data_IF_392784558123
#
_entry.id   IF_392784558123
#
_cell.length_a   1.000
_cell.length_b   1.000
_cell.length_c   1.000
_cell.angle_alpha   90.00
_cell.angle_beta   90.00
_cell.angle_gamma   90.00
#
_symmetry.space_group_name_H-M   'P 1'
#
loop_
_entity.id
_entity.type
_entity.pdbx_description
1 polymer ?
#
# COMPACT_ATOMS: atom_id res chain seq x y z
N UNK A 1 -46.60 27.45 -52.34
CA UNK A 1 -45.27 25.91 -52.76
C UNK A 1 -44.34 26.59 -51.43
N UNK A 2 -44.02 27.73 -50.90
CA UNK A 2 -42.99 28.14 -50.57
C UNK A 2 -43.15 28.02 -48.96
N UNK A 3 -44.44 27.88 -48.48
CA UNK A 3 -45.00 27.87 -46.71
C UNK A 3 -44.79 26.35 -46.79
N UNK A 4 -45.34 25.36 -47.43
CA UNK A 4 -45.52 24.05 -47.51
C UNK A 4 -43.82 23.03 -47.08
N UNK A 5 -42.78 23.82 -48.16
CA UNK A 5 -41.55 23.74 -47.61
C UNK A 5 -41.06 24.11 -46.61
N UNK A 6 -41.53 25.08 -45.87
CA UNK A 6 -40.82 25.59 -44.68
C UNK A 6 -41.70 24.45 -43.34
N UNK A 7 -42.55 24.14 -43.52
CA UNK A 7 -43.05 23.35 -42.36
C UNK A 7 -42.58 22.30 -42.84
N UNK A 8 -42.46 21.13 -43.74
CA UNK A 8 -41.55 20.22 -44.08
C UNK A 8 -40.11 20.31 -43.05
N UNK A 9 -39.12 21.20 -43.51
CA UNK A 9 -38.33 21.43 -42.95
C UNK A 9 -37.92 21.61 -41.58
N UNK A 10 -39.01 22.55 -40.95
CA UNK A 10 -39.00 22.74 -39.23
C UNK A 10 -39.37 20.80 -38.81
N UNK A 11 -40.36 20.24 -39.08
CA UNK A 11 -40.65 18.95 -38.79
C UNK A 11 -39.53 17.80 -39.07
N UNK A 12 -38.56 18.28 -40.20
CA UNK A 12 -37.51 17.59 -40.54
C UNK A 12 -36.51 17.76 -39.50
N UNK A 13 -36.43 19.03 -38.99
CA UNK A 13 -35.29 19.67 -37.92
C UNK A 13 -35.86 18.86 -36.91
N UNK A 14 -37.11 19.12 -36.20
CA UNK A 14 -37.52 18.58 -35.05
C UNK A 14 -36.98 17.14 -34.56
N UNK A 15 -37.76 16.32 -36.11
CA UNK A 15 -37.23 14.95 -35.79
C UNK A 15 -35.59 14.99 -35.82
N UNK A 16 -34.70 15.35 -36.74
CA UNK A 16 -33.22 15.13 -36.30
C UNK A 16 -32.90 15.45 -35.29
N UNK A 17 -33.31 16.49 -34.41
CA UNK A 17 -33.04 16.77 -32.58
C UNK A 17 -33.34 15.45 -32.11
N UNK A 18 -34.46 15.24 -31.97
CA UNK A 18 -35.42 14.35 -31.20
C UNK A 18 -34.38 13.01 -31.16
N UNK A 19 -33.84 12.92 -32.57
CA UNK A 19 -32.90 11.41 -32.88
C UNK A 19 -31.56 11.65 -32.04
N UNK A 20 -31.06 12.31 -32.35
CA UNK A 20 -29.62 13.17 -31.69
C UNK A 20 -29.75 12.85 -30.20
N UNK A 21 -30.87 13.67 -29.83
CA UNK A 21 -31.14 13.77 -27.99
C UNK A 21 -31.06 11.98 -27.49
N UNK A 22 -31.90 11.33 -28.57
CA UNK A 22 -31.84 9.98 -28.13
C UNK A 22 -30.69 8.75 -28.02
N UNK A 23 -29.75 9.37 -28.99
CA UNK A 23 -28.79 8.98 -29.34
C UNK A 23 -27.48 9.05 -27.94
N UNK A 24 -27.45 10.40 -27.70
CA UNK A 24 -27.00 10.73 -26.83
C UNK A 24 -27.23 9.78 -25.69
N UNK A 25 -28.65 9.90 -25.02
CA UNK A 25 -28.84 9.63 -23.82
C UNK A 25 -28.62 7.77 -24.06
N UNK A 26 -28.58 7.05 -25.40
CA UNK A 26 -28.09 5.48 -25.48
C UNK A 26 -26.34 5.72 -25.24
N UNK A 27 -25.91 6.42 -26.11
CA UNK A 27 -24.60 6.28 -25.29
C UNK A 27 -23.99 6.78 -24.17
N UNK A 28 -24.56 7.71 -23.37
CA UNK A 28 -24.34 7.55 -22.25
C UNK A 28 -24.72 6.49 -21.25
N UNK A 29 -25.77 5.84 -21.37
CA UNK A 29 -26.18 4.82 -21.16
C UNK A 29 -25.66 3.71 -21.33
N UNK A 30 -25.18 3.29 -22.49
CA UNK A 30 -24.37 2.23 -23.08
C UNK A 30 -22.37 2.97 -22.19
N UNK A 31 -22.51 3.60 -22.32
CA UNK A 31 -20.77 4.45 -21.72
C UNK A 31 -21.20 3.82 -19.97
N UNK A 32 -22.28 4.26 -19.40
CA UNK A 32 -22.22 3.25 -17.77
C UNK A 32 -22.29 2.33 -17.89
N UNK A 33 -22.79 1.42 -19.01
CA UNK A 33 -22.94 0.24 -18.60
C UNK A 33 -21.69 -0.85 -18.78
N UNK A 34 -21.04 -0.68 -19.60
CA UNK A 34 -19.57 -0.40 -20.18
C UNK A 34 -18.70 -0.16 -19.25
N UNK A 35 -18.59 1.42 -18.53
CA UNK A 35 -17.82 1.57 -17.18
C UNK A 35 -17.98 0.85 -16.22
N UNK A 36 -19.35 0.65 -15.98
CA UNK A 36 -19.60 -0.48 -14.87
C UNK A 36 -19.31 -1.72 -15.03
N UNK A 37 -19.06 -2.60 -16.72
CA UNK A 37 -19.05 -3.77 -16.66
C UNK A 37 -17.49 -4.01 -16.68
N UNK A 38 -16.56 -2.91 -17.32
CA UNK A 38 -15.32 -2.64 -16.83
C UNK A 38 -14.82 -2.05 -15.49
N UNK A 39 -15.57 -1.87 -14.55
CA UNK A 39 -14.88 -1.63 -13.29
C UNK A 39 -15.24 -3.40 -12.51
N UNK A 40 -16.10 -3.73 -12.94
CA UNK A 40 -17.09 -5.28 -12.43
C UNK A 40 -15.57 -6.38 -12.66
N UNK A 41 -15.55 -6.58 -14.25
CA UNK A 41 -14.06 -7.19 -14.41
C UNK A 41 -12.81 -7.13 -13.82
N UNK A 42 -12.77 -6.09 -13.42
CA UNK A 42 -11.30 -5.91 -12.26
C UNK A 42 -11.99 -5.90 -10.98
N UNK A 43 -12.63 -6.40 -9.92
CA UNK A 43 -12.68 -6.49 -9.22
C UNK A 43 -11.47 -7.00 -8.41
N UNK A 44 -10.73 -6.64 -7.59
CA UNK A 44 -10.09 -6.79 -6.87
C UNK A 44 -10.89 -7.69 -5.41
N UNK A 45 -10.28 -9.25 -5.62
CA UNK A 45 -10.74 -9.66 -4.09
C UNK A 45 -10.61 -9.01 -2.92
N UNK A 46 -9.93 -7.70 -2.73
CA UNK A 46 -9.77 -7.40 -1.53
C UNK A 46 -10.38 -6.66 -0.68
N UNK A 47 -11.37 -6.45 0.43
CA UNK A 47 -11.91 -5.75 0.64
C UNK A 47 -11.72 -4.97 1.20
N UNK A 48 -10.38 -4.01 1.17
CA UNK A 48 -9.35 -2.91 1.41
C UNK A 48 -8.92 -2.18 0.98
N UNK A 49 -9.07 -3.20 -0.36
CA UNK A 49 -7.91 -2.68 -1.67
C UNK A 49 -7.60 -1.18 -1.25
N UNK A 50 -6.58 -0.41 -0.63
CA UNK A 50 -6.67 1.04 -0.70
C UNK A 50 -6.59 1.63 -2.40
N UNK A 51 -5.83 1.22 -3.37
CA UNK A 51 -5.88 1.58 -4.50
C UNK A 51 -7.34 1.51 -5.21
N UNK A 52 -8.13 0.46 -4.98
CA UNK A 52 -9.56 -0.05 -5.61
C UNK A 52 -10.70 1.08 -4.82
N UNK A 53 -10.66 1.02 -3.50
CA UNK A 53 -11.65 1.32 -3.01
C UNK A 53 -11.46 3.32 -2.36
N UNK A 54 -10.14 3.67 -2.60
CA UNK A 54 -9.43 4.83 -1.67
C UNK A 54 -9.79 4.44 0.01
N UNK A 55 -8.70 5.46 0.68
CA UNK A 55 -8.60 5.05 1.85
C UNK A 55 -9.45 5.90 3.08
N UNK A 56 -10.41 6.62 1.72
CA UNK A 56 -11.74 7.02 2.65
C UNK A 56 -12.29 5.83 3.12
N UNK A 57 -12.67 4.92 2.06
CA UNK A 57 -13.69 3.76 2.11
C UNK A 57 -13.24 2.89 3.19
N UNK A 58 -11.71 2.93 3.16
CA UNK A 58 -11.18 1.71 3.84
C UNK A 58 -11.47 2.02 4.83
N UNK A 59 -11.37 3.54 5.91
CA UNK A 59 -11.89 3.95 6.92
C UNK A 59 -13.51 3.62 7.27
N UNK A 60 -14.30 3.90 6.19
CA UNK A 60 -15.87 3.28 6.33
C UNK A 60 -16.23 1.99 6.95
N UNK A 61 -15.43 0.94 5.86
CA UNK A 61 -15.38 -0.04 6.34
C UNK A 61 -15.00 -0.76 8.02
N UNK A 62 -13.33 -0.31 8.31
CA UNK A 62 -13.07 -0.51 9.40
C UNK A 62 -14.13 0.05 10.50
N UNK A 63 -14.85 1.36 10.45
CA UNK A 63 -15.36 2.22 11.25
C UNK A 63 -16.85 1.13 11.49
N UNK A 64 -17.58 1.05 10.15
CA UNK A 64 -18.38 0.16 10.74
C UNK A 64 -18.62 -1.50 10.90
N UNK A 65 -17.28 -2.30 10.14
CA UNK A 65 -16.85 -3.38 11.84
C UNK A 65 -16.92 -3.20 13.03
N UNK A 66 -15.97 -2.15 13.48
CA UNK A 66 -16.26 -2.00 14.79
C UNK A 66 -17.38 -1.85 15.49
N UNK A 67 -18.22 -1.43 14.39
CA UNK A 67 -19.76 -1.15 15.37
C UNK A 67 -20.80 -2.16 15.24
N UNK A 68 -20.65 -3.23 14.24
CA UNK A 68 -21.16 -4.04 14.41
C UNK A 68 -20.90 -4.98 15.46
N UNK A 69 -19.44 -4.92 15.56
CA UNK A 69 -19.34 -5.97 16.77
C UNK A 69 -19.29 -5.18 18.38
N UNK A 70 -19.69 -4.47 18.25
CA UNK A 70 -20.25 -3.20 19.57
C UNK A 70 -21.73 -3.82 19.91
N UNK A 71 -22.58 -4.32 19.40
CA UNK A 71 -23.83 -5.00 19.57
C UNK A 71 -23.55 -6.19 20.92
N UNK A 72 -22.39 -6.63 20.92
CA UNK A 72 -22.38 -8.23 21.29
C UNK A 72 -21.24 -7.93 22.71
N UNK A 73 -20.61 -6.52 22.86
CA UNK A 73 -19.49 -6.62 23.64
C UNK A 73 -19.27 -4.78 24.19
N UNK A 74 -19.92 -4.26 25.06
CA UNK A 74 -20.25 -2.68 25.30
C UNK A 74 -18.99 -2.38 25.83
N UNK A 75 -17.70 -2.76 26.36
CA UNK A 75 -16.65 -3.37 27.62
C UNK A 75 -15.73 -2.61 26.62
N UNK A 76 -15.27 -3.18 25.36
CA UNK A 76 -13.82 -3.38 25.35
C UNK A 76 -13.08 -1.58 24.56
N UNK A 77 -12.45 -1.73 25.87
CA UNK A 77 -11.40 -0.18 25.95
C UNK A 77 -10.81 0.11 24.79
N UNK A 78 -10.25 -1.17 23.85
CA UNK A 78 -9.35 -0.93 22.81
C UNK A 78 -10.22 -0.48 21.87
N UNK A 79 -11.22 -1.13 21.25
CA UNK A 79 -12.15 -0.84 20.22
C UNK A 79 -12.59 0.73 20.13
N UNK A 80 -12.93 0.96 21.17
CA UNK A 80 -12.95 2.48 21.85
C UNK A 80 -12.00 3.49 21.37
N UNK A 81 -11.34 3.44 21.38
CA UNK A 81 -9.78 3.91 20.77
C UNK A 81 -9.59 3.81 19.10
N UNK A 82 -9.73 2.70 18.93
CA UNK A 82 -9.61 2.58 17.76
C UNK A 82 -10.95 3.43 16.95
N UNK A 83 -11.69 3.17 16.81
CA UNK A 83 -12.84 3.79 16.58
C UNK A 83 -12.47 5.36 16.70
N UNK A 84 -12.66 5.69 18.05
CA UNK A 84 -12.08 7.18 17.89
C UNK A 84 -11.33 8.06 17.05
N UNK A 85 -10.20 7.13 17.54
CA UNK A 85 -9.14 7.52 16.51
C UNK A 85 -9.09 7.44 14.59
N UNK A 86 -10.08 6.69 14.00
CA UNK A 86 -10.64 6.66 12.79
C UNK A 86 -11.42 7.75 12.68
N UNK A 87 -12.24 7.96 13.10
CA UNK A 87 -13.29 9.08 13.04
C UNK A 87 -12.37 10.58 13.87
N UNK A 88 -11.65 10.69 13.92
CA UNK A 88 -11.08 11.80 14.19
C UNK A 88 -9.52 11.78 13.66
N UNK A 89 -9.47 11.14 12.47
CA UNK A 89 -8.39 10.26 11.12
C UNK A 89 -7.86 12.10 11.13
N UNK A 90 -8.87 12.88 9.84
CA UNK A 90 -8.45 13.65 9.50
C UNK A 90 -7.95 14.91 10.22
N UNK A 91 -8.49 15.29 11.56
CA UNK A 91 -8.23 16.03 12.31
C UNK A 91 -6.77 15.79 12.77
N UNK A 92 -5.81 14.41 13.15
CA UNK A 92 -5.06 14.16 13.42
C UNK A 92 -4.22 14.09 12.70
N UNK A 93 -3.88 13.76 11.72
CA UNK A 93 -3.16 14.18 10.25
C UNK A 93 -3.20 15.71 10.18
N UNK A 94 -4.06 16.32 10.15
CA UNK A 94 -3.75 17.82 10.16
C UNK A 94 -2.87 18.52 11.19
N UNK A 95 -2.83 18.02 12.30
CA UNK A 95 -2.38 18.28 13.16
C UNK A 95 -0.41 17.69 13.58
N UNK A 96 -0.20 16.95 12.66
CA UNK A 96 0.98 15.94 12.96
C UNK A 96 1.60 16.00 11.76
N UNK A 97 3.05 15.88 11.62
CA UNK A 97 3.95 15.64 10.68
C UNK A 97 3.30 14.31 9.58
N UNK A 98 3.26 13.08 10.42
CA UNK A 98 2.82 12.22 9.92
C UNK A 98 1.24 12.23 9.20
N UNK A 99 1.26 11.64 8.11
CA UNK A 99 -0.33 11.67 7.12
C UNK A 99 -0.33 10.61 6.42
N UNK A 100 -0.56 9.57 7.47
CA UNK A 100 -1.02 8.11 7.15
C UNK A 100 -2.30 8.44 6.88
N UNK A 101 -2.81 7.47 5.38
CA UNK A 101 -3.52 7.97 4.29
C UNK A 101 -4.79 6.95 4.84
N UNK A 102 -5.15 5.81 5.89
CA UNK A 102 -6.01 4.75 6.53
C UNK A 102 -6.20 4.88 8.12
N UNK A 103 -5.01 4.77 8.77
CA UNK A 103 -5.51 5.10 10.33
C UNK A 103 -4.21 5.96 10.98
N UNK A 104 -4.62 6.62 11.80
CA UNK A 104 -3.59 7.27 12.69
C UNK A 104 -3.65 7.25 14.32
N UNK A 105 -2.70 6.34 14.86
CA UNK A 105 -2.85 5.72 16.38
C UNK A 105 -2.54 7.36 17.24
N UNK A 106 -2.73 7.76 18.15
CA UNK A 106 -1.90 8.43 19.06
C UNK A 106 -1.68 8.30 19.92
N UNK A 107 -0.25 9.36 20.31
CA UNK A 107 0.84 8.82 21.47
C UNK A 107 1.61 7.85 21.21
N UNK A 108 2.20 7.02 19.74
CA UNK A 108 3.63 6.50 19.13
C UNK A 108 4.94 7.93 19.30
N UNK A 109 5.68 7.19 19.81
CA UNK A 109 6.72 8.05 19.05
C UNK A 109 7.21 8.10 17.45
N UNK A 110 7.52 9.10 17.30
CA UNK A 110 8.46 9.75 15.90
C UNK A 110 9.62 9.00 16.05
N UNK A 111 10.28 8.05 16.92
CA UNK A 111 11.42 7.38 16.79
C UNK A 111 11.41 6.30 16.01
N UNK A 112 12.45 5.73 15.08
CA UNK A 112 12.48 4.80 14.07
C UNK A 112 12.86 3.11 15.27
N UNK A 113 12.83 3.46 16.68
CA UNK A 113 12.99 2.10 17.11
C UNK A 113 14.33 1.37 17.25
N UNK A 114 14.47 0.48 17.76
CA UNK A 114 15.10 -0.77 17.12
C UNK A 114 14.31 -2.23 17.28
N UNK A 115 14.83 -2.57 16.02
CA UNK A 115 13.84 -3.67 15.82
C UNK A 115 15.17 -5.02 15.44
N UNK A 116 14.60 -5.88 16.71
CA UNK A 116 15.83 -7.08 16.93
C UNK A 116 15.22 -7.66 15.92
N UNK A 117 15.10 -7.81 14.72
CA UNK A 117 14.94 -9.02 13.42
C UNK A 117 15.79 -8.50 12.48
N UNK A 118 16.42 -7.29 12.29
CA UNK A 118 17.59 -6.82 11.97
C UNK A 118 19.09 -7.76 12.32
N UNK A 119 18.96 -8.28 13.08
CA UNK A 119 20.55 -8.91 13.67
C UNK A 119 20.00 -10.71 12.90
N UNK A 120 18.52 -11.13 13.32
CA UNK A 120 18.09 -12.65 12.12
C UNK A 120 18.48 -12.25 10.49
N UNK A 121 18.29 -11.03 9.79
CA UNK A 121 18.30 -10.58 8.39
C UNK A 121 19.88 -10.86 7.86
N UNK A 122 20.58 -9.91 9.21
CA UNK A 122 22.23 -9.95 9.27
C UNK A 122 22.71 -11.20 9.01
N UNK A 123 22.48 -12.11 10.13
CA UNK A 123 23.14 -13.51 10.33
C UNK A 123 22.78 -14.61 8.76
N UNK A 124 21.87 -14.15 7.96
CA UNK A 124 21.45 -14.96 6.84
C UNK A 124 22.03 -13.87 5.57
N UNK A 125 22.21 -12.83 5.65
CA UNK A 125 22.84 -12.02 4.52
C UNK A 125 23.00 -12.89 3.42
N UNK A 126 24.53 -14.07 3.55
CA UNK A 126 24.74 -14.25 2.84
C UNK A 126 24.05 -15.45 2.04
N UNK A 127 23.42 -15.80 2.36
CA UNK A 127 21.96 -16.89 2.07
C UNK A 127 21.24 -15.96 0.97
N UNK A 128 20.53 -15.24 1.65
CA UNK A 128 19.60 -13.87 1.11
C UNK A 128 19.90 -13.42 -0.35
N UNK A 129 21.81 -13.16 -0.09
CA UNK A 129 22.19 -12.56 -1.47
C UNK A 129 22.29 -13.10 -2.71
N UNK A 130 22.58 -14.46 -2.09
CA UNK A 130 23.31 -15.45 -3.30
C UNK A 130 22.08 -16.07 -4.21
N UNK A 131 20.75 -15.80 -3.26
CA UNK A 131 19.40 -16.47 -3.81
C UNK A 131 18.77 -15.71 -4.60
N UNK A 132 18.70 -14.08 -4.47
CA UNK A 132 18.50 -12.85 -5.28
C UNK A 132 19.93 -12.73 -6.41
N UNK A 133 20.75 -12.76 -5.77
CA UNK A 133 21.75 -13.09 -7.14
C UNK A 133 20.85 -14.02 -8.41
N UNK A 134 20.92 -15.28 -7.87
CA UNK A 134 20.62 -16.01 -8.93
C UNK A 134 19.27 -16.11 -9.31
N UNK A 135 18.11 -15.34 -8.89
CA UNK A 135 17.09 -15.14 -9.51
C UNK A 135 17.18 -13.79 -10.39
N UNK A 136 17.95 -12.88 -10.15
CA UNK A 136 18.15 -11.89 -11.09
C UNK A 136 18.79 -12.84 -12.34
N UNK A 137 19.76 -13.11 -12.36
CA UNK A 137 20.38 -13.77 -13.71
C UNK A 137 19.27 -15.11 -14.09
N UNK A 138 19.01 -15.43 -13.40
CA UNK A 138 17.63 -16.26 -14.18
C UNK A 138 16.23 -15.40 -14.70
N UNK A 139 16.24 -14.53 -14.50
CA UNK A 139 15.14 -13.58 -14.60
C UNK A 139 15.27 -12.26 -15.07
N UNK A 140 16.55 -12.26 -15.71
CA UNK A 140 16.72 -10.70 -16.03
C UNK A 140 16.29 -10.03 -17.32
N UNK A 141 15.42 -10.81 -18.02
CA UNK A 141 14.48 -10.15 -19.22
C UNK A 141 13.08 -9.80 -18.24
N UNK A 142 12.35 -9.74 -17.12
CA UNK A 142 12.15 -9.39 -16.47
C UNK A 142 12.30 -7.92 -15.70
N UNK A 143 11.55 -7.31 -15.84
CA UNK A 143 11.45 -5.89 -16.04
C UNK A 143 10.65 -5.55 -14.26
N UNK A 144 10.64 -5.17 -13.21
CA UNK A 144 10.45 -4.95 -12.18
C UNK A 144 10.82 -3.77 -11.34
N UNK A 145 10.05 -3.29 -10.76
CA UNK A 145 10.65 -1.99 -9.75
C UNK A 145 10.43 -3.24 -8.24
N UNK A 146 8.91 -3.55 -7.44
CA UNK A 146 8.87 -4.56 -6.68
C UNK A 146 7.82 -5.75 -7.05
N UNK A 147 9.13 -6.17 -6.35
CA UNK A 147 8.16 -7.67 -6.47
C UNK A 147 8.06 -8.14 -4.91
N UNK A 148 6.65 -8.23 -5.10
CA UNK A 148 5.81 -8.73 -3.79
C UNK A 148 5.83 -9.96 -3.57
N UNK A 149 6.21 -10.22 -2.43
CA UNK A 149 5.88 -11.22 -1.39
C UNK A 149 4.80 -11.27 -0.52
N UNK A 150 4.62 -10.08 -0.07
CA UNK A 150 3.33 -10.03 0.84
C UNK A 150 2.89 -8.53 0.46
N UNK A 151 1.68 -8.45 -0.30
CA UNK A 151 1.12 -7.01 -0.21
C UNK A 151 -0.15 -6.97 0.53
N UNK A 152 0.05 -5.80 1.19
CA UNK A 152 -1.45 -5.52 1.80
C UNK A 152 -2.21 -6.66 2.66
N UNK A 153 -0.96 -7.93 3.23
CA UNK A 153 -1.77 -8.72 4.36
C UNK A 153 -1.55 -9.83 3.34
N UNK A 154 -1.91 -9.85 2.19
CA UNK A 154 -2.07 -11.33 1.09
C UNK A 154 -1.08 -11.91 0.59
N UNK A 155 -0.50 -12.87 0.86
CA UNK A 155 0.70 -13.43 0.54
C UNK A 155 0.51 -13.68 -0.86
N UNK A 156 1.54 -13.48 -1.93
CA UNK A 156 1.93 -13.87 -3.18
C UNK A 156 2.45 -14.94 -3.55
N UNK A 157 2.12 -16.45 -3.53
CA UNK A 157 2.26 -18.03 -3.07
C UNK A 157 3.39 -17.90 -4.52
N UNK A 158 3.35 -17.14 -5.54
CA UNK A 158 3.89 -17.51 -6.86
C UNK A 158 5.30 -17.00 -6.70
N UNK A 159 5.58 -15.66 -5.92
CA UNK A 159 6.65 -15.15 -5.91
C UNK A 159 7.28 -15.77 -4.70
N UNK A 160 6.33 -16.43 -3.60
CA UNK A 160 7.06 -16.39 -2.42
C UNK A 160 7.93 -18.05 -3.16
N UNK A 161 7.33 -18.48 -3.80
CA UNK A 161 7.60 -19.76 -4.58
C UNK A 161 8.87 -19.89 -5.00
N UNK A 162 9.47 -18.66 -5.95
CA UNK A 162 10.23 -18.50 -6.80
C UNK A 162 11.46 -17.80 -5.75
N UNK A 163 11.61 -17.58 -4.40
CA UNK A 163 12.77 -17.17 -3.38
C UNK A 163 12.38 -18.10 -2.27
N UNK A 164 12.28 -19.28 -2.23
CA UNK A 164 12.68 -20.11 -0.77
C UNK A 164 12.67 -19.93 -0.19
N UNK A 165 14.38 -19.16 0.06
CA UNK A 165 15.25 -19.04 1.03
C UNK A 165 14.89 -17.64 1.74
N UNK A 166 14.45 -16.75 1.00
CA UNK A 166 14.20 -15.40 1.67
C UNK A 166 12.80 -16.05 2.57
N UNK A 167 11.85 -16.78 1.88
CA UNK A 167 10.43 -16.84 2.20
C UNK A 167 10.57 -17.68 3.35
N UNK A 168 11.80 -18.80 3.61
CA UNK A 168 11.90 -19.31 4.85
C UNK A 168 12.53 -18.04 5.91
N UNK A 169 13.69 -17.31 5.65
CA UNK A 169 13.51 -16.47 6.66
C UNK A 169 12.60 -15.59 7.27
N UNK A 170 12.09 -15.58 6.45
CA UNK A 170 11.02 -14.54 7.13
C UNK A 170 9.85 -14.96 7.60
N UNK A 171 9.72 -15.94 7.83
CA UNK A 171 9.24 -16.80 8.93
C UNK A 171 9.94 -16.98 10.51
N UNK A 172 11.21 -16.15 10.49
CA UNK A 172 11.79 -16.11 11.76
C UNK A 172 11.73 -14.66 12.47
N UNK A 173 11.10 -14.31 11.53
CA UNK A 173 10.86 -12.59 11.62
C UNK A 173 9.81 -11.91 12.88
N UNK A 174 9.57 -12.74 13.99
CA UNK A 174 8.61 -12.09 15.19
C UNK A 174 7.97 -10.89 15.15
N UNK A 175 8.14 -9.87 14.44
CA UNK A 175 7.49 -8.79 14.92
C UNK A 175 7.16 -7.92 13.51
N UNK A 176 7.70 -8.83 12.13
CA UNK A 176 7.09 -8.84 10.89
C UNK A 176 5.67 -8.57 11.04
N UNK A 177 4.80 -7.91 10.28
CA UNK A 177 3.41 -7.98 10.13
C UNK A 177 2.67 -8.84 9.52
N UNK A 178 3.37 -9.03 8.27
CA UNK A 178 2.95 -9.90 7.65
C UNK A 178 2.97 -11.65 7.73
N UNK A 179 4.06 -11.67 8.79
CA UNK A 179 4.30 -13.16 9.18
C UNK A 179 3.39 -13.02 10.36
N UNK A 180 3.21 -12.60 11.61
CA UNK A 180 2.42 -12.58 12.61
C UNK A 180 0.98 -12.33 12.88
N UNK A 181 0.75 -11.63 11.88
CA UNK A 181 -0.44 -10.72 11.64
C UNK A 181 -1.13 -11.11 10.08
N UNK A 182 -1.26 -12.08 9.80
CA UNK A 182 -1.32 -12.47 8.32
C UNK A 182 -2.71 -12.00 7.61
N UNK A 183 -2.86 -11.44 6.64
CA UNK A 183 -4.08 -10.58 6.49
C UNK A 183 -4.28 -9.39 7.06
N UNK A 184 -2.89 -8.51 7.27
CA UNK A 184 -3.64 -7.19 7.59
C UNK A 184 -3.20 -6.38 6.71
N UNK A 185 -3.43 -5.34 6.59
CA UNK A 185 -3.75 -4.59 5.21
C UNK A 185 -2.39 -3.72 5.31
N UNK A 186 -1.87 -3.39 6.75
CA UNK A 186 -0.56 -2.76 6.97
C UNK A 186 0.64 -3.44 6.71
N UNK A 187 1.05 -5.00 6.40
CA UNK A 187 1.68 -5.45 6.36
C UNK A 187 2.25 -5.81 5.09
N UNK A 188 3.34 -5.37 4.37
CA UNK A 188 4.10 -5.54 2.93
C UNK A 188 5.33 -5.90 3.16
N UNK A 189 5.63 -7.30 2.26
CA UNK A 189 7.26 -7.61 1.83
C UNK A 189 7.43 -7.45 0.85
N UNK A 190 8.44 -6.76 0.18
CA UNK A 190 8.51 -6.91 -1.25
C UNK A 190 10.14 -6.79 -1.61
N UNK A 191 10.65 -6.77 -2.35
CA UNK A 191 11.98 -7.00 -2.69
C UNK A 191 12.21 -5.40 -3.60
N UNK A 192 12.66 -4.38 -3.73
CA UNK A 192 12.87 -3.14 -4.51
C UNK A 192 14.53 -3.45 -5.51
N UNK A 193 13.85 -3.08 -6.79
CA UNK A 193 14.74 -3.19 -7.76
C UNK A 193 15.25 -1.51 -8.44
N UNK A 194 15.62 -1.23 -7.96
CA UNK A 194 16.24 0.54 -8.33
C UNK A 194 17.11 0.60 -9.00
N UNK A 195 17.01 1.40 -10.34
CA UNK A 195 17.64 1.01 -11.23
C UNK A 195 18.27 2.51 -11.76
N UNK A 196 17.43 3.74 -11.52
CA UNK A 196 17.15 5.20 -11.55
C UNK A 196 16.39 5.25 -11.21
N UNK A 197 16.30 7.23 -10.80
CA UNK A 197 15.51 8.15 -10.63
C UNK A 197 14.09 7.94 -11.17
N UNK A 198 13.98 7.78 -12.44
CA UNK A 198 13.09 8.05 -13.48
C UNK A 198 11.83 7.60 -13.28
N UNK A 199 10.97 7.05 -12.04
CA UNK A 199 9.93 6.87 -11.81
C UNK A 199 9.45 8.66 -10.96
N UNK A 200 9.00 8.89 -12.03
CA UNK A 200 8.58 10.47 -11.27
C UNK A 200 6.64 10.00 -10.39
N UNK A 201 6.51 9.19 -10.84
CA UNK A 201 5.22 8.64 -10.28
C UNK A 201 5.17 8.57 -8.69
N UNK A 202 6.61 8.54 -8.47
CA UNK A 202 6.86 8.03 -6.74
C UNK A 202 7.10 9.10 -5.65
N UNK A 203 6.88 10.34 -6.34
CA UNK A 203 7.12 11.63 -5.71
C UNK A 203 5.84 11.20 -4.52
N UNK A 204 6.37 11.49 -2.97
CA UNK A 204 6.08 12.01 -2.04
C UNK A 204 4.79 10.49 -1.55
N UNK A 205 5.32 10.05 -1.22
CA UNK A 205 4.18 9.02 -0.49
C UNK A 205 3.99 8.79 1.00
N UNK A 206 2.63 8.31 1.38
CA UNK A 206 2.47 8.09 2.51
C UNK A 206 1.40 6.51 2.74
N UNK A 207 2.56 6.18 3.71
CA UNK A 207 1.70 4.61 4.20
C UNK A 207 0.58 4.96 4.73
N UNK A 208 -0.10 3.64 5.28
CA UNK A 208 -1.70 3.17 5.13
C UNK A 208 -1.62 4.07 6.54
N UNK A 209 -0.56 3.51 7.37
CA UNK A 209 -1.03 3.68 8.98
C UNK A 209 0.67 4.51 9.49
N UNK A 210 0.59 5.35 10.45
CA UNK A 210 1.94 5.22 11.25
C UNK A 210 2.17 4.36 12.38
N UNK A 211 1.25 3.27 12.65
CA UNK A 211 1.65 1.60 13.50
C UNK A 211 2.65 1.55 12.60
N UNK A 212 2.79 1.69 11.71
CA UNK A 212 4.27 0.70 10.60
C UNK A 212 5.63 1.43 10.57
N UNK A 213 6.61 0.90 11.09
CA UNK A 213 7.89 0.70 11.21
C UNK A 213 8.43 0.62 9.39
N UNK A 214 8.62 0.90 8.65
CA UNK A 214 9.28 0.13 7.58
C UNK A 214 10.89 0.18 7.33
N UNK A 215 11.25 -1.14 6.99
CA UNK A 215 12.69 -1.01 7.07
C UNK A 215 13.02 -1.58 5.69
N UNK A 216 13.92 -1.06 5.22
CA UNK A 216 14.83 -1.62 4.47
C UNK A 216 15.89 -1.93 4.42
N UNK A 217 16.45 -3.56 3.93
CA UNK A 217 17.49 -3.89 4.38
C UNK A 217 18.47 -4.58 2.86
N UNK A 218 19.19 -3.48 2.70
CA UNK A 218 20.25 -3.88 1.60
C UNK A 218 21.11 -5.16 1.50
N UNK A 219 20.93 -5.75 0.16
CA UNK A 219 21.39 -6.77 -0.02
C UNK A 219 22.30 -6.56 -1.35
N UNK A 220 22.16 -5.20 -2.65
CA UNK A 220 22.68 -5.23 -3.40
C UNK A 220 23.13 -3.69 -3.85
N UNK A 221 23.41 -3.15 -2.86
CA UNK A 221 23.79 -1.59 -2.98
C UNK A 221 25.09 -0.91 -3.16
N UNK A 222 25.12 0.27 -3.94
CA UNK A 222 26.71 0.68 -4.27
C UNK A 222 26.84 1.64 -3.29
N UNK A 223 28.35 1.12 -2.89
CA UNK A 223 29.02 1.55 -1.25
C UNK A 223 29.01 2.78 -1.63
N UNK A 224 29.71 3.50 -3.03
CA UNK A 224 30.60 5.02 -2.89
C UNK A 224 28.74 5.85 -3.19
N UNK A 225 27.64 5.42 -3.43
CA UNK A 225 26.67 6.05 -4.00
C UNK A 225 25.20 5.23 -3.47
N UNK A 226 24.79 4.76 -2.11
CA UNK A 226 23.89 4.36 -1.97
C UNK A 226 22.66 4.93 -1.95
N UNK A 227 21.24 4.26 -2.73
CA UNK A 227 20.03 4.57 -2.35
C UNK A 227 19.79 5.47 -0.95
N UNK A 228 18.59 6.06 -0.93
CA UNK A 228 18.48 6.35 0.61
C UNK A 228 16.95 6.47 0.37
N UNK A 229 16.39 6.75 1.36
CA UNK A 229 14.72 7.03 1.73
C UNK A 229 15.07 8.99 2.16
N UNK A 230 14.20 9.46 0.87
CA UNK A 230 14.00 10.88 1.66
C UNK A 230 12.79 11.08 2.39
N UNK A 231 12.87 11.76 3.61
CA UNK A 231 12.00 11.80 4.15
C UNK A 231 11.53 13.25 4.54
N UNK A 232 10.17 13.98 4.40
CA UNK A 232 9.86 14.83 4.82
C UNK A 232 11.14 15.89 3.77
N UNK A 233 11.13 15.58 2.41
CA UNK A 233 12.30 16.21 1.31
C UNK A 233 13.47 16.69 2.12
N UNK A 234 13.96 16.46 3.38
CA UNK A 234 14.96 16.81 4.13
C UNK A 234 16.03 15.79 4.85
N UNK A 235 15.53 14.57 5.31
CA UNK A 235 16.29 13.55 5.86
C UNK A 235 16.41 12.82 5.10
N UNK A 236 17.57 12.23 4.89
CA UNK A 236 18.35 11.29 3.94
C UNK A 236 18.82 10.07 4.71
N UNK A 237 18.24 9.19 4.57
CA UNK A 237 18.71 7.98 5.27
C UNK A 237 19.08 6.57 3.84
N UNK A 238 20.57 6.65 4.11
CA UNK A 238 21.18 5.69 3.05
C UNK A 238 20.97 4.14 3.67
N UNK A 239 20.79 3.58 2.60
CA UNK A 239 20.38 2.13 2.47
C UNK A 239 21.36 1.31 1.73
N UNK A 240 22.27 0.54 2.75
CA UNK A 240 23.53 -0.01 2.60
C UNK A 240 23.59 -1.42 2.66
N UNK A 241 24.55 -2.08 2.13
CA UNK A 241 24.60 -3.58 2.01
C UNK A 241 24.98 -3.92 3.57
N UNK A 242 24.14 -5.42 4.40
CA UNK A 242 24.05 -5.44 5.76
C UNK A 242 23.50 -4.64 6.66
N UNK A 243 22.87 -3.80 6.52
CA UNK A 243 22.04 -2.41 7.38
C UNK A 243 20.81 -2.58 7.22
N UNK A 244 20.25 -2.26 8.28
CA UNK A 244 18.95 -2.31 7.89
C UNK A 244 18.62 0.04 8.68
N UNK A 245 18.08 0.45 7.70
CA UNK A 245 17.39 1.35 7.40
C UNK A 245 15.43 1.43 7.70
N UNK A 246 15.56 2.03 9.27
CA UNK A 246 14.40 2.10 9.70
C UNK A 246 13.34 3.49 9.77
N UNK A 247 12.22 3.76 9.35
CA UNK A 247 11.39 4.76 9.28
C UNK A 247 9.97 4.66 9.52
N UNK A 248 9.62 5.53 9.93
CA UNK A 248 7.61 5.87 10.08
C UNK A 248 7.27 5.91 9.10
N UNK A 249 6.90 4.96 8.06
CA UNK A 249 5.74 4.60 7.02
C UNK A 249 4.76 5.82 7.01
N UNK A 250 4.14 6.52 7.63
CA UNK A 250 3.56 7.26 8.15
C UNK A 250 3.38 8.89 7.50
N UNK A 251 5.08 9.03 8.03
CA UNK A 251 5.47 10.11 6.86
C UNK A 251 5.59 10.54 5.59
N UNK A 252 5.97 11.24 5.12
CA UNK A 252 6.19 11.90 4.02
C UNK A 252 7.56 11.62 3.17
N UNK A 253 7.64 10.42 2.40
CA UNK A 253 8.55 9.37 1.88
C UNK A 253 8.69 9.27 0.43
N UNK A 254 10.27 9.19 0.09
CA UNK A 254 10.81 8.89 -1.41
C UNK A 254 11.81 8.15 -0.99
N UNK A 255 11.93 7.07 -2.02
CA UNK A 255 13.16 6.41 -2.51
C UNK A 255 14.05 7.37 -3.79
N UNK A 256 15.43 7.13 -3.29
CA UNK A 256 16.06 7.80 -4.69
C UNK A 256 17.33 7.34 -4.25
N UNK A 257 17.55 6.96 -5.51
CA UNK A 257 18.91 6.10 -6.14
C UNK A 257 19.84 7.37 -6.97
N UNK A 258 20.93 7.76 -6.16
CA UNK A 258 21.80 9.01 -6.95
C UNK A 258 22.94 8.03 -7.78
N UNK A 259 23.05 6.82 -7.77
CA UNK A 259 23.83 5.99 -9.08
C UNK A 259 22.92 5.68 -10.02
N UNK A 260 24.04 5.99 -11.11
CA UNK A 260 23.18 5.12 -12.59
C UNK A 260 23.17 3.30 -12.42
N UNK A 261 23.70 2.92 -10.73
CA UNK A 261 23.47 1.34 -10.83
C UNK A 261 22.56 0.84 -9.99
N UNK A 262 22.23 -0.04 -10.81
CA UNK A 262 21.51 -1.00 -9.92
C UNK A 262 21.47 -1.37 -8.55
N UNK A 263 20.27 -0.99 -7.99
CA UNK A 263 20.28 -1.00 -6.36
C UNK A 263 19.17 -1.79 -5.78
N UNK A 264 19.53 -3.16 -5.10
CA UNK A 264 18.34 -4.23 -4.64
C UNK A 264 18.52 -3.99 -3.20
N UNK A 265 17.24 -3.76 -2.39
CA UNK A 265 17.29 -3.88 -1.08
C UNK A 265 15.52 -4.99 -0.80
N UNK A 266 15.37 -5.29 0.67
CA UNK A 266 14.32 -6.09 0.90
C UNK A 266 13.45 -4.93 1.76
N UNK A 267 12.44 -4.98 1.09
CA UNK A 267 11.59 -3.25 2.22
C UNK A 267 10.50 -4.99 3.14
N UNK A 268 10.26 -4.81 4.41
CA UNK A 268 9.70 -5.36 5.50
C UNK A 268 8.15 -4.64 6.17
N UNK A 269 7.55 -4.58 6.61
CA UNK A 269 6.81 -3.83 7.62
C UNK A 269 6.44 -4.35 9.02
N UNK A 270 7.25 -3.59 10.17
CA UNK A 270 6.76 -3.77 10.96
C UNK A 270 5.84 -3.11 12.49
N UNK A 271 5.35 -3.75 12.96
CA UNK A 271 4.53 -2.55 14.13
C UNK A 271 5.19 -1.96 14.65
N UNK A 272 5.00 -0.76 15.08
CA UNK A 272 5.69 0.43 15.76
C UNK A 272 5.59 -0.06 17.32
N UNK A 273 7.38 -0.19 17.97
CA UNK A 273 7.31 -1.06 18.93
C UNK A 273 6.32 -0.29 20.14
N UNK A 274 6.04 0.78 20.17
CA UNK A 274 5.62 1.35 21.25
C UNK A 274 3.69 0.71 21.07
N UNK A 275 3.85 0.41 20.56
CA UNK A 275 1.98 -0.82 20.37
C UNK A 275 2.30 -2.03 20.75
N UNK A 276 0.82 -1.87 21.81
CA UNK A 276 0.92 -2.86 22.78
C UNK A 276 0.37 -4.47 21.98
N UNK A 277 1.14 -5.52 22.43
CA UNK A 277 0.56 -6.59 21.87
C UNK A 277 -1.15 -6.80 21.54
N UNK A 278 -2.00 -7.03 22.78
CA UNK A 278 -3.25 -6.54 22.56
C UNK A 278 -3.92 -5.57 21.35
N UNK A 279 -3.41 -4.17 21.42
CA UNK A 279 -3.58 -3.25 19.97
C UNK A 279 -3.20 -3.93 18.56
N UNK A 280 -1.99 -4.50 18.65
CA UNK A 280 -1.47 -5.31 17.19
C UNK A 280 -2.97 -6.40 16.82
N UNK A 281 -3.08 -6.72 17.74
CA UNK A 281 -4.39 -7.95 17.53
C UNK A 281 -5.74 -7.18 17.16
N UNK A 282 -5.68 -6.47 17.80
CA UNK A 282 -7.46 -5.51 17.52
C UNK A 282 -7.37 -4.82 16.11
N UNK A 283 -6.12 -4.18 15.88
CA UNK A 283 -5.73 -3.53 14.76
C UNK A 283 -6.10 -4.66 13.34
N UNK A 284 -5.12 -6.00 13.80
CA UNK A 284 -5.54 -6.73 12.76
C UNK A 284 -6.51 -7.50 12.50
N UNK A 285 -7.54 -7.75 13.36
CA UNK A 285 -8.74 -7.39 13.55
C UNK A 285 -9.79 -6.99 12.43
N UNK A 286 -9.61 -5.63 13.13
CA UNK A 286 -10.60 -4.58 12.28
C UNK A 286 -10.16 -4.18 10.85
N UNK A 287 -8.44 -4.59 10.46
CA UNK A 287 -8.29 -4.21 9.43
C UNK A 287 -7.46 -5.80 8.93
N UNK A 288 -8.21 -6.70 8.88
CA UNK A 288 -8.17 -7.92 8.31
C UNK A 288 -8.85 -8.18 7.27
N UNK A 289 -7.78 -8.79 5.54
CA UNK A 289 -8.45 -8.69 4.43
C UNK A 289 -9.72 -10.02 4.01
N UNK A 290 -9.80 -10.87 5.22
CA UNK A 290 -10.45 -12.04 4.87
C UNK A 290 -12.30 -12.16 5.81
N UNK A 291 -12.10 -10.87 6.07
CA UNK A 291 -13.37 -10.62 6.51
C UNK A 291 -14.41 -9.54 5.73
N UNK A 292 -14.94 -10.20 4.90
CA UNK A 292 -15.41 -9.58 3.80
C UNK A 292 -17.00 -8.98 4.34
#
# INVERSE_FOLDING_TARGET
MFSSLRDTFEVLRDQVWFFRFFLLICIICVYRTLLHFVLRTNHCPNPFCSKCLGSGSVRGRAINRIKKDYDDDENNSLKSIVLNNLVQHDRLVRRNDEKPTVYYHRGLSSNQGKISDEEILLKHYDELRQEIIKFLQTNDNIQWTDFYLYKNGEENQTNCKSLPKLFEILHLLPNAICINNENCIFGNCFLTRLISDKNENEKNQNGLTNCCIRMNFGLICDEQSPAHVLINKHKRLPIENKRATLYNDGLEHSIQNPSNKQQIFLTIDFWHPDLSLDMRKELTSIFNTNLA
#
